data_IF_496551282539
#
_entry.id   IF_496551282539
#
_cell.length_a   1.000
_cell.length_b   1.000
_cell.length_c   1.000
_cell.angle_alpha   90.00
_cell.angle_beta   90.00
_cell.angle_gamma   90.00
#
_symmetry.space_group_name_H-M   'P 1'
#
loop_
_entity.id
_entity.type
_entity.pdbx_description
1 polymer ?
#
# COMPACT_ATOMS: atom_id res chain seq x y z
N UNK A 1 4.01 62.35 -9.83
CA UNK A 1 2.67 62.29 -9.64
C UNK A 1 2.90 60.94 -9.94
N UNK A 2 1.87 59.77 -9.15
CA UNK A 2 1.83 58.42 -10.12
C UNK A 2 0.13 58.18 -9.86
N UNK A 3 0.40 57.69 -11.11
CA UNK A 3 -0.79 57.17 -12.00
C UNK A 3 -1.63 56.57 -11.08
N UNK A 4 -3.30 56.91 -11.06
CA UNK A 4 -4.09 55.82 -9.77
C UNK A 4 -4.56 54.88 -10.75
N UNK A 5 -4.22 54.50 -12.08
CA UNK A 5 -4.03 53.58 -13.19
C UNK A 5 -3.26 52.44 -12.44
N UNK A 6 -1.85 52.43 -12.38
CA UNK A 6 -0.97 51.69 -11.59
C UNK A 6 -1.29 51.34 -10.19
N UNK A 7 -1.95 52.17 -9.38
CA UNK A 7 -2.07 51.65 -8.10
C UNK A 7 -3.05 50.62 -8.06
N UNK A 8 -4.20 50.93 -8.85
CA UNK A 8 -5.06 49.84 -9.11
C UNK A 8 -4.33 48.57 -9.55
N UNK A 9 -3.76 48.40 -10.82
CA UNK A 9 -3.42 47.38 -11.25
C UNK A 9 -2.32 46.90 -10.21
N UNK A 10 -1.87 47.36 -9.18
CA UNK A 10 -0.78 46.63 -8.11
C UNK A 10 -1.95 46.03 -7.28
N UNK A 11 -3.02 46.47 -7.05
CA UNK A 11 -4.06 46.04 -5.48
C UNK A 11 -4.78 44.71 -6.91
N UNK A 12 -5.26 44.96 -7.84
CA UNK A 12 -5.62 43.78 -8.62
C UNK A 12 -5.06 42.48 -8.37
N UNK A 13 -3.22 42.80 -9.06
CA UNK A 13 -2.00 42.05 -8.77
C UNK A 13 -1.87 41.04 -7.96
N UNK A 14 -2.56 41.94 -6.38
CA UNK A 14 -2.04 41.30 -4.89
C UNK A 14 -2.82 40.42 -4.90
N UNK A 15 -4.51 40.90 -5.39
CA UNK A 15 -5.73 39.87 -4.76
C UNK A 15 -5.31 38.68 -5.79
N UNK A 16 -4.82 38.41 -6.88
CA UNK A 16 -4.77 37.70 -8.02
C UNK A 16 -3.75 36.26 -6.92
N UNK A 17 -2.37 36.76 -6.71
CA UNK A 17 -1.53 36.37 -5.93
C UNK A 17 -2.06 35.58 -4.86
N UNK A 18 -2.72 36.49 -3.76
CA UNK A 18 -3.40 36.18 -3.05
C UNK A 18 -4.28 34.68 -3.04
N UNK A 19 -4.99 34.86 -4.14
CA UNK A 19 -6.27 33.72 -4.44
C UNK A 19 -5.52 32.49 -5.08
N UNK A 20 -4.37 32.48 -5.91
CA UNK A 20 -3.56 31.36 -6.09
C UNK A 20 -2.76 31.11 -4.87
N UNK A 21 -2.01 31.79 -3.82
CA UNK A 21 -1.66 31.00 -3.00
C UNK A 21 -2.78 30.60 -1.91
N UNK A 22 -4.06 30.65 -1.63
CA UNK A 22 -5.04 29.90 -1.37
C UNK A 22 -5.42 28.99 -1.63
N UNK A 23 -5.44 28.73 -3.12
CA UNK A 23 -5.65 27.55 -4.07
C UNK A 23 -4.17 26.17 -3.66
N UNK A 24 -3.22 26.71 -3.52
CA UNK A 24 -2.07 25.83 -3.79
C UNK A 24 -2.27 25.29 -2.23
N UNK A 25 -2.63 26.37 -1.16
CA UNK A 25 -2.54 25.82 0.10
C UNK A 25 -3.79 24.68 0.07
N UNK A 26 -5.19 25.07 -0.49
CA UNK A 26 -6.14 24.08 -0.05
C UNK A 26 -5.71 22.44 -0.91
N UNK A 27 -4.71 23.07 -1.93
CA UNK A 27 -4.54 21.92 -2.82
C UNK A 27 -3.53 20.98 -1.76
N UNK A 28 -2.44 21.29 -1.18
CA UNK A 28 -1.87 20.73 -0.58
C UNK A 28 -2.51 20.21 0.78
N UNK A 29 -3.43 20.95 1.54
CA UNK A 29 -4.00 20.38 2.43
C UNK A 29 -4.98 19.06 2.07
N UNK A 30 -5.22 19.04 1.05
CA UNK A 30 -6.08 18.21 0.20
C UNK A 30 -5.20 17.05 -0.02
N UNK A 31 -4.25 17.04 -0.40
CA UNK A 31 -3.24 15.91 -0.99
C UNK A 31 -2.70 15.51 0.55
N UNK A 32 -2.37 16.63 1.94
CA UNK A 32 -1.98 15.90 2.47
C UNK A 32 -2.85 14.87 3.52
N UNK A 33 -4.07 15.49 3.56
CA UNK A 33 -4.96 14.82 4.05
C UNK A 33 -5.39 13.32 3.49
N UNK A 34 -5.18 13.39 1.96
CA UNK A 34 -5.75 12.12 1.10
C UNK A 34 -4.74 11.38 1.44
N UNK A 35 -3.53 11.59 1.64
CA UNK A 35 -2.37 11.02 1.90
C UNK A 35 -2.23 10.00 3.28
N UNK A 36 -2.99 10.63 4.28
CA UNK A 36 -2.67 9.98 5.61
C UNK A 36 -4.38 9.17 5.55
N UNK A 37 -5.26 9.47 4.97
CA UNK A 37 -6.36 8.26 4.46
C UNK A 37 -6.31 7.00 3.53
N UNK A 38 -5.00 6.26 3.73
CA UNK A 38 -4.24 4.64 3.06
C UNK A 38 -4.91 3.70 4.19
N UNK A 39 -6.83 4.14 4.45
CA UNK A 39 -7.21 2.78 4.71
C UNK A 39 -7.06 1.45 3.32
N UNK A 40 -6.46 0.53 3.92
CA UNK A 40 -6.06 -0.52 3.23
C UNK A 40 -7.93 -1.77 3.84
N UNK A 41 -8.47 -1.08 2.93
CA UNK A 41 -9.94 -1.64 2.17
C UNK A 41 -9.44 -2.83 1.64
N UNK A 42 -8.99 -3.81 2.08
CA UNK A 42 -9.62 -4.68 0.89
C UNK A 42 -11.35 -4.71 0.58
N UNK A 43 -11.72 -4.58 -0.46
CA UNK A 43 -13.17 -5.01 -0.96
C UNK A 43 -14.02 -5.75 0.56
N UNK A 44 -14.48 -5.23 1.54
CA UNK A 44 -15.53 -6.01 2.06
C UNK A 44 -16.37 -5.86 1.31
N UNK A 45 -16.55 -7.43 0.49
CA UNK A 45 -17.83 -8.24 0.26
C UNK A 45 -18.66 -8.83 1.34
N UNK A 46 -19.49 -7.60 2.77
CA UNK A 46 -20.05 -8.22 3.43
C UNK A 46 -21.35 -9.52 2.92
N UNK A 47 -20.82 -10.74 2.99
CA UNK A 47 -21.41 -11.48 3.20
C UNK A 47 -20.88 -13.10 3.68
N UNK A 48 -21.63 -13.30 4.54
CA UNK A 48 -21.49 -14.92 5.33
C UNK A 48 -20.57 -15.62 4.35
N UNK A 49 -19.23 -16.45 5.06
CA UNK A 49 -18.67 -17.20 3.80
C UNK A 49 -18.07 -18.35 4.38
N UNK A 50 -18.63 -19.03 4.22
CA UNK A 50 -17.81 -20.26 2.86
C UNK A 50 -17.04 -20.22 1.69
N UNK A 51 -15.74 -20.72 1.65
CA UNK A 51 -14.68 -21.10 0.89
C UNK A 51 -15.15 -20.64 -0.61
N UNK A 52 -14.70 -19.48 -1.12
CA UNK A 52 -15.06 -18.72 -1.44
C UNK A 52 -14.20 -18.86 -2.59
N UNK A 53 -14.32 -19.93 -3.62
CA UNK A 53 -13.08 -19.74 -5.21
C UNK A 53 -13.76 -18.43 -6.11
N UNK A 54 -12.61 -17.76 -5.86
CA UNK A 54 -13.00 -16.71 -7.11
C UNK A 54 -13.26 -16.66 -8.36
N UNK A 55 -13.09 -17.69 -8.75
CA UNK A 55 -13.60 -18.16 -10.31
C UNK A 55 -14.85 -17.86 -10.61
N UNK A 56 -15.87 -18.05 -9.16
CA UNK A 56 -17.31 -17.26 -8.61
C UNK A 56 -17.53 -16.06 -9.28
N UNK A 57 -16.47 -15.34 -9.37
CA UNK A 57 -16.89 -13.87 -9.19
C UNK A 57 -17.20 -13.56 -10.28
N UNK A 58 -17.72 -12.54 -11.00
CA UNK A 58 -18.14 -11.78 -11.66
C UNK A 58 -16.65 -10.89 -12.42
N UNK A 59 -16.47 -11.25 -13.22
CA UNK A 59 -15.35 -10.71 -14.33
C UNK A 59 -15.32 -9.02 -13.58
N UNK A 60 -15.87 -8.52 -13.75
CA UNK A 60 -15.75 -7.11 -12.62
C UNK A 60 -15.38 -6.85 -11.79
N UNK A 61 -15.82 -8.16 -10.65
CA UNK A 61 -15.35 -8.42 -9.37
C UNK A 61 -13.97 -9.02 -9.31
N UNK A 62 -13.12 -9.70 -10.30
CA UNK A 62 -11.86 -10.27 -10.29
C UNK A 62 -11.11 -9.24 -10.31
N UNK A 63 -11.71 -8.25 -11.41
CA UNK A 63 -10.61 -6.88 -12.31
C UNK A 63 -10.60 -6.25 -10.80
N UNK A 64 -11.52 -5.63 -10.14
CA UNK A 64 -11.32 -4.80 -8.69
C UNK A 64 -10.58 -5.77 -8.06
N UNK A 65 -10.67 -6.88 -7.49
CA UNK A 65 -9.91 -7.22 -6.68
C UNK A 65 -8.54 -7.77 -7.08
N UNK A 66 -7.74 -7.71 -8.33
CA UNK A 66 -7.10 -7.98 -9.07
C UNK A 66 -6.33 -6.56 -9.12
N UNK A 67 -6.76 -5.50 -8.71
CA UNK A 67 -6.42 -4.05 -9.27
C UNK A 67 -6.02 -3.37 -7.59
N UNK A 68 -6.67 -4.01 -6.71
CA UNK A 68 -6.34 -3.30 -5.06
C UNK A 68 -5.50 -4.04 -4.55
N UNK A 69 -4.91 -5.55 -5.05
CA UNK A 69 -3.74 -6.18 -4.64
C UNK A 69 -2.73 -6.11 -5.28
N UNK A 70 -3.02 -5.16 -6.33
CA UNK A 70 -1.85 -4.95 -7.40
C UNK A 70 -1.50 -3.36 -6.88
N UNK A 71 -1.92 -3.10 -6.42
CA UNK A 71 -1.72 -1.46 -6.04
C UNK A 71 -0.33 -0.75 -5.94
N UNK A 72 0.34 -0.09 -6.44
CA UNK A 72 1.56 0.36 -6.84
C UNK A 72 2.53 0.41 -5.74
N UNK A 73 1.87 0.68 -4.62
CA UNK A 73 2.11 1.36 -3.13
C UNK A 73 2.29 -0.34 -2.18
N UNK A 74 1.68 -0.83 -2.63
CA UNK A 74 1.13 -2.41 -1.88
C UNK A 74 2.52 -2.93 -2.57
N UNK A 75 2.76 -3.42 -3.94
CA UNK A 75 3.69 -3.85 -4.82
C UNK A 75 4.85 -3.72 -4.27
N UNK A 76 4.97 -2.40 -4.16
CA UNK A 76 6.46 -1.71 -3.59
C UNK A 76 6.70 -1.75 -2.32
N UNK A 77 6.29 -2.12 -1.80
CA UNK A 77 6.15 -2.44 -0.16
C UNK A 77 6.80 -3.90 0.04
N UNK A 78 6.02 -4.65 -0.67
CA UNK A 78 6.01 -6.17 -0.90
C UNK A 78 7.92 -6.17 -1.49
N UNK A 79 8.21 -5.53 -2.56
CA UNK A 79 9.12 -5.67 -3.22
C UNK A 79 10.55 -5.72 -2.68
N UNK A 80 10.37 -4.26 -1.56
CA UNK A 80 11.51 -3.95 -0.66
C UNK A 80 11.28 -4.75 0.44
N UNK A 81 10.08 -5.33 1.24
CA UNK A 81 9.97 -6.52 2.14
C UNK A 81 10.59 -7.88 2.27
N UNK A 82 10.44 -8.33 1.01
CA UNK A 82 10.71 -9.60 0.44
C UNK A 82 11.88 -10.31 0.15
N UNK A 83 12.39 -10.86 0.72
CA UNK A 83 13.73 -12.03 0.43
C UNK A 83 13.25 -13.01 -0.69
N UNK A 84 12.83 -13.24 -1.84
CA UNK A 84 12.69 -14.40 -2.52
C UNK A 84 13.47 -15.08 -2.63
N UNK A 85 14.35 -15.12 -2.10
CA UNK A 85 15.45 -16.38 -1.88
C UNK A 85 15.28 -17.26 -0.52
N UNK A 86 14.43 -16.78 0.22
CA UNK A 86 14.15 -17.57 1.42
C UNK A 86 12.46 -17.52 1.45
N UNK A 87 11.96 -18.72 1.03
CA UNK A 87 10.43 -19.64 1.07
C UNK A 87 10.46 -20.13 2.53
N UNK A 88 8.73 -20.27 2.03
CA UNK A 88 8.41 -20.94 3.21
C UNK A 88 8.74 -20.51 4.64
N UNK A 89 8.90 -18.91 4.95
CA UNK A 89 8.92 -18.41 6.32
C UNK A 89 7.36 -17.28 6.00
N UNK A 90 6.88 -17.09 6.97
CA UNK A 90 6.41 -16.01 7.34
C UNK A 90 7.19 -14.24 6.71
N UNK A 91 6.76 -13.81 5.73
CA UNK A 91 7.39 -12.23 5.06
C UNK A 91 7.38 -11.30 6.69
N UNK A 92 6.40 -11.41 7.13
CA UNK A 92 6.19 -10.57 8.40
C UNK A 92 6.19 -10.82 9.44
N UNK A 93 6.90 -11.62 9.90
CA UNK A 93 7.50 -12.19 11.31
C UNK A 93 8.40 -11.10 11.95
N UNK A 94 9.26 -10.94 11.37
CA UNK A 94 9.99 -9.88 12.08
C UNK A 94 9.71 -8.33 11.88
N UNK A 95 9.65 -7.49 13.02
CA UNK A 95 9.58 -5.94 13.17
C UNK A 95 10.29 -5.26 11.86
N UNK A 96 11.70 -5.91 11.37
CA UNK A 96 12.16 -4.79 10.59
C UNK A 96 11.46 -4.93 9.25
N UNK A 97 11.39 -6.56 8.93
CA UNK A 97 10.09 -6.41 7.73
C UNK A 97 8.86 -5.83 7.60
N UNK A 98 8.18 -5.49 8.54
CA UNK A 98 7.33 -4.65 8.60
C UNK A 98 7.05 -3.18 8.43
N UNK A 99 8.65 -2.60 9.29
CA UNK A 99 9.50 -1.68 8.88
C UNK A 99 9.64 -1.45 7.36
N UNK A 100 10.28 -1.95 7.03
CA UNK A 100 10.67 -1.89 5.09
C UNK A 100 9.19 -2.02 4.39
N UNK A 101 8.05 -2.54 4.49
CA UNK A 101 7.35 -2.59 4.00
C UNK A 101 6.52 -1.40 3.82
N UNK A 102 5.98 -0.49 5.44
CA UNK A 102 5.48 0.43 5.71
C UNK A 102 6.26 1.37 5.12
N UNK A 103 7.63 1.29 5.43
CA UNK A 103 8.03 2.48 4.90
C UNK A 103 8.06 2.70 3.33
N UNK A 104 8.42 1.40 2.59
CA UNK A 104 8.33 1.60 0.91
C UNK A 104 6.64 1.81 0.47
N UNK A 105 6.20 1.41 1.05
CA UNK A 105 4.38 1.90 1.05
C UNK A 105 4.36 3.94 0.78
N UNK A 106 5.10 3.90 2.06
CA UNK A 106 4.73 5.53 2.36
C UNK A 106 5.56 6.29 1.14
N UNK A 107 5.01 7.46 0.56
CA UNK A 107 5.81 8.26 -0.58
C UNK A 107 6.69 9.55 0.42
N UNK A 108 6.50 9.52 1.49
CA UNK A 108 6.93 11.02 2.28
C UNK A 108 8.31 10.59 2.48
N UNK A 109 9.00 11.04 2.14
CA UNK A 109 10.49 10.51 2.02
C UNK A 109 10.77 10.47 4.49
N UNK A 110 11.66 10.60 5.11
CA UNK A 110 11.93 10.92 6.36
C UNK A 110 10.52 10.11 7.17
N UNK A 111 9.99 9.56 7.44
CA UNK A 111 9.10 9.28 8.87
C UNK A 111 9.56 9.29 10.45
N UNK A 112 8.95 9.63 11.58
CA UNK A 112 9.02 10.21 12.83
C UNK A 112 8.67 8.34 13.07
N UNK A 113 9.17 7.44 14.27
CA UNK A 113 8.49 6.60 14.95
C UNK A 113 7.42 6.98 15.31
N UNK A 114 6.41 7.73 15.54
CA UNK A 114 5.41 7.85 15.52
C UNK A 114 4.32 7.68 14.33
N UNK A 115 5.00 8.10 13.49
CA UNK A 115 3.98 8.10 12.27
C UNK A 115 4.38 6.70 12.06
N UNK A 116 5.70 5.92 11.90
CA UNK A 116 5.78 4.44 11.52
C UNK A 116 5.02 3.16 12.04
N UNK A 117 4.65 3.98 13.77
CA UNK A 117 4.09 3.24 14.68
C UNK A 117 2.25 3.12 14.13
N UNK A 118 1.99 4.00 13.97
CA UNK A 118 0.24 4.67 13.45
C UNK A 118 0.43 3.86 12.16
N UNK A 119 1.60 3.92 11.10
CA UNK A 119 1.40 3.13 10.18
C UNK A 119 0.98 1.47 10.55
N UNK A 120 2.15 0.97 11.31
CA UNK A 120 1.77 -0.40 11.77
C UNK A 120 0.91 -0.63 12.45
N UNK A 121 0.46 0.00 13.38
CA UNK A 121 -0.97 -0.47 14.03
C UNK A 121 -2.05 -0.58 12.66
N UNK A 122 -2.43 0.80 12.11
CA UNK A 122 -3.34 0.90 10.90
C UNK A 122 -3.22 -0.71 10.06
N UNK A 123 -1.86 -1.25 10.15
CA UNK A 123 -1.60 -2.04 8.49
C UNK A 123 -1.41 -4.02 9.73
N UNK A 124 -0.99 -3.88 10.30
CA UNK A 124 -0.49 -4.80 11.30
C UNK A 124 -1.62 -5.33 12.68
N UNK A 125 -2.27 -4.15 12.92
CA UNK A 125 -2.96 -4.08 14.41
C UNK A 125 -1.65 -4.42 15.45
N UNK A 126 -0.56 -3.70 15.38
CA UNK A 126 0.89 -4.33 16.44
C UNK A 126 1.51 -2.92 16.08
N UNK A 127 1.97 -2.48 17.58
CA UNK A 127 3.13 -1.19 17.45
C UNK A 127 4.28 -2.29 17.15
N UNK A 128 5.71 -1.32 16.63
CA UNK A 128 6.80 -1.88 16.51
C UNK A 128 7.70 -1.80 17.61
N UNK A 129 8.82 -2.18 18.03
CA UNK A 129 9.61 -1.84 19.07
C UNK A 129 10.96 -0.65 18.53
N UNK A 130 10.85 0.42 19.22
CA UNK A 130 11.87 1.28 18.65
C UNK A 130 13.23 0.60 18.28
N UNK A 131 13.68 0.03 19.38
CA UNK A 131 15.06 -0.84 19.30
C UNK A 131 15.44 -1.85 17.86
N UNK A 132 14.30 -2.37 17.53
CA UNK A 132 14.32 -3.14 16.32
C UNK A 132 14.33 -2.63 15.24
N UNK A 133 13.75 -1.19 14.94
CA UNK A 133 14.16 -0.75 13.96
C UNK A 133 15.19 0.77 13.83
N UNK A 134 16.18 0.59 15.16
CA UNK A 134 17.11 1.91 15.40
C UNK A 134 17.81 1.80 14.19
N UNK A 135 18.39 0.97 13.50
CA UNK A 135 19.44 0.57 12.53
C UNK A 135 19.06 1.86 11.06
N UNK A 136 18.00 2.29 11.35
CA UNK A 136 17.36 3.20 10.15
C UNK A 136 17.10 4.54 10.88
N UNK A 137 17.65 4.50 11.65
CA UNK A 137 17.33 6.12 12.60
C UNK A 137 18.76 6.82 12.05
N UNK A 138 18.16 8.13 11.65
CA UNK A 138 19.21 9.40 11.11
C UNK A 138 19.56 9.98 12.48
N UNK A 139 20.18 11.32 12.23
CA UNK A 139 20.88 12.18 13.30
C UNK A 139 19.63 13.01 14.02
N UNK A 140 18.54 13.36 12.99
CA UNK A 140 17.26 14.36 13.16
C UNK A 140 15.80 13.19 13.36
N UNK A 141 16.35 11.92 14.54
CA UNK A 141 15.15 11.63 15.03
C UNK A 141 13.96 10.87 13.84
N UNK A 142 14.61 10.65 12.89
CA UNK A 142 13.54 10.44 11.19
C UNK A 142 14.06 9.53 11.00
N UNK A 143 13.02 8.35 10.81
CA UNK A 143 13.68 7.08 10.20
C UNK A 143 14.04 7.02 8.44
N UNK A 144 14.99 6.63 7.81
CA UNK A 144 15.29 6.72 6.70
C UNK A 144 15.81 5.37 6.22
N UNK A 145 14.92 4.62 4.63
CA UNK A 145 14.94 3.35 4.24
C UNK A 145 15.46 3.55 3.08
N UNK A 146 16.46 3.37 2.05
CA UNK A 146 16.78 3.47 1.07
C UNK A 146 15.71 2.39 0.38
N UNK A 147 14.96 3.10 -0.56
CA UNK A 147 13.65 2.34 -0.97
C UNK A 147 13.99 2.26 -2.75
N UNK A 148 14.07 0.72 -3.27
CA UNK A 148 14.02 0.45 -4.26
C UNK A 148 12.93 0.74 -5.44
N UNK A 149 12.53 1.96 -5.97
CA UNK A 149 11.75 2.41 -6.90
C UNK A 149 11.91 2.00 -8.54
N UNK A 150 12.52 0.73 -8.09
CA UNK A 150 11.97 -0.69 -9.34
C UNK A 150 11.03 -0.96 -9.54
N UNK A 151 10.99 -1.32 -11.23
CA UNK A 151 9.38 -2.12 -11.09
C UNK A 151 9.92 -3.18 -10.38
N UNK A 152 8.14 -3.66 -9.74
CA UNK A 152 8.01 -4.71 -8.67
C UNK A 152 8.41 -5.98 -9.51
N UNK A 153 9.38 -6.80 -8.60
CA UNK A 153 9.29 -8.24 -9.26
C UNK A 153 8.41 -9.04 -10.09
N UNK A 154 7.47 -9.12 -9.14
CA UNK A 154 5.75 -9.73 -9.59
C UNK A 154 5.20 -9.24 -9.49
N UNK A 155 3.67 -9.38 -9.54
CA UNK A 155 2.63 -8.78 -9.57
C UNK A 155 1.88 -9.85 -8.93
N UNK A 156 0.74 -9.96 -8.28
CA UNK A 156 0.12 -11.14 -7.88
C UNK A 156 -1.42 -11.12 -8.15
N UNK A 157 -1.86 -12.54 -8.63
CA UNK A 157 -2.64 -12.99 -8.64
C UNK A 157 -3.64 -13.53 -8.12
N UNK A 158 -4.93 -13.50 -7.47
CA UNK A 158 -5.63 -13.94 -6.31
C UNK A 158 -5.97 -14.97 -6.99
N UNK A 159 -6.16 -16.85 -6.29
CA UNK A 159 -6.81 -17.76 -6.84
C UNK A 159 -8.03 -18.33 -5.94
N UNK A 160 -7.63 -18.10 -4.99
CA UNK A 160 -8.68 -18.40 -3.75
C UNK A 160 -8.58 -17.25 -2.88
N UNK A 161 -10.11 -17.78 -2.52
CA UNK A 161 -9.84 -17.16 -0.51
C UNK A 161 -10.92 -17.72 0.37
N UNK A 162 -10.28 -18.25 1.50
CA UNK A 162 -11.27 -18.76 2.46
C UNK A 162 -11.37 -17.71 4.12
N UNK A 163 -12.72 -17.96 4.48
CA UNK A 163 -12.98 -17.27 5.65
C UNK A 163 -13.23 -17.75 6.67
N UNK A 164 -12.51 -18.17 7.94
CA UNK A 164 -12.78 -19.29 9.10
C UNK A 164 -13.01 -18.03 9.72
N UNK A 165 -13.46 -17.95 10.90
CA UNK A 165 -14.13 -16.75 11.95
C UNK A 165 -13.62 -15.74 11.70
N UNK A 166 -12.78 -15.02 12.64
CA UNK A 166 -11.94 -13.66 12.08
C UNK A 166 -11.05 -14.03 11.28
N UNK A 167 -10.92 -14.83 10.88
CA UNK A 167 -9.60 -15.22 9.54
C UNK A 167 -10.20 -15.33 8.48
N UNK A 168 -9.64 -14.35 7.57
CA UNK A 168 -9.27 -13.94 5.99
C UNK A 168 -7.51 -14.78 5.21
N UNK A 169 -7.88 -15.85 4.26
CA UNK A 169 -6.69 -16.62 3.90
C UNK A 169 -7.12 -16.37 2.49
N UNK A 170 -6.17 -15.51 2.00
CA UNK A 170 -5.96 -15.14 0.44
C UNK A 170 -5.17 -16.09 -0.25
N UNK A 171 -4.63 -16.77 -1.15
CA UNK A 171 -4.37 -17.55 -1.71
C UNK A 171 -3.83 -17.11 -3.11
N UNK A 172 -2.89 -17.27 -4.16
CA UNK A 172 -2.38 -15.99 -4.99
C UNK A 172 -1.13 -16.89 -5.47
N UNK A 173 -0.99 -16.78 -6.94
CA UNK A 173 0.19 -16.77 -7.59
C UNK A 173 0.57 -15.65 -8.03
N UNK A 174 1.99 -15.33 -7.79
CA UNK A 174 2.76 -14.42 -8.16
C UNK A 174 3.47 -14.90 -10.05
N UNK A 175 3.08 -13.89 -11.12
CA UNK A 175 3.92 -13.59 -11.97
C UNK A 175 4.35 -12.80 -12.24
N UNK A 176 5.61 -12.88 -13.20
CA UNK A 176 6.51 -11.75 -14.16
C UNK A 176 5.61 -10.71 -13.61
N UNK A 177 6.35 -9.69 -13.70
CA UNK A 177 5.53 -8.10 -13.38
C UNK A 177 5.30 -7.89 -14.78
N UNK A 178 6.36 -7.68 -15.38
CA UNK A 178 6.50 -7.26 -17.33
C UNK A 178 5.56 -8.14 -18.02
N UNK A 179 5.03 -9.75 -17.58
CA UNK A 179 4.03 -9.95 -18.82
C UNK A 179 2.80 -9.44 -19.03
N UNK A 180 2.13 -9.67 -19.78
CA UNK A 180 0.96 -9.42 -20.32
C UNK A 180 0.00 -10.04 -18.81
N UNK A 181 0.60 -11.02 -18.64
CA UNK A 181 -0.88 -11.51 -17.38
C UNK A 181 -0.89 -10.62 -16.57
N UNK A 182 -0.22 -9.47 -16.12
CA UNK A 182 0.02 -9.08 -14.92
C UNK A 182 -0.96 -7.68 -15.17
N UNK A 183 -1.41 -7.82 -16.32
CA UNK A 183 -2.61 -6.25 -16.20
C UNK A 183 -3.94 -6.98 -15.62
N UNK A 184 -4.36 -5.74 -14.75
CA UNK A 184 -5.82 -6.27 -14.30
C UNK A 184 -6.77 -7.16 -15.13
N UNK A 185 -6.58 -6.48 -16.20
CA UNK A 185 -7.66 -7.01 -17.22
C UNK A 185 -8.09 -8.79 -17.87
N UNK A 186 -6.43 -8.84 -17.45
CA UNK A 186 -6.20 -10.28 -17.62
C UNK A 186 -6.59 -11.28 -16.55
N UNK A 187 -7.14 -11.87 -16.38
CA UNK A 187 -8.00 -13.09 -15.64
C UNK A 187 -7.71 -14.22 -15.82
N UNK A 188 -7.50 -14.86 -16.79
CA UNK A 188 -6.99 -16.05 -17.54
C UNK A 188 -5.31 -15.67 -17.67
N UNK A 189 -4.49 -17.39 -17.48
CA UNK A 189 -3.40 -17.57 -17.56
C UNK A 189 -2.50 -18.50 -17.15
N UNK A 190 -1.46 -19.20 -18.37
CA UNK A 190 -1.14 -20.50 -17.54
C UNK A 190 -0.67 -20.77 -16.75
N UNK A 191 -0.71 -21.62 -16.07
CA UNK A 191 0.24 -21.88 -14.93
C UNK A 191 1.31 -22.04 -15.03
N UNK A 192 2.43 -22.47 -16.52
CA UNK A 192 3.56 -22.64 -16.43
C UNK A 192 4.09 -21.47 -16.28
N UNK A 193 3.58 -20.06 -16.13
CA UNK A 193 4.44 -18.51 -16.05
C UNK A 193 3.48 -18.05 -14.23
N UNK A 194 3.79 -19.49 -13.50
CA UNK A 194 3.47 -18.68 -11.87
C UNK A 194 4.83 -18.85 -11.53
N UNK A 195 5.92 -18.16 -11.25
CA UNK A 195 7.18 -18.40 -10.72
C UNK A 195 6.78 -18.83 -9.29
N UNK A 196 6.42 -18.21 -8.06
CA UNK A 196 6.07 -18.77 -6.71
C UNK A 196 3.99 -18.92 -6.56
N UNK A 197 3.95 -19.12 -5.08
CA UNK A 197 2.96 -19.45 -4.80
C UNK A 197 2.94 -18.80 -3.31
N UNK A 198 1.71 -18.28 -2.87
CA UNK A 198 1.26 -17.61 -2.24
C UNK A 198 0.76 -17.60 -0.77
N UNK A 199 0.43 -17.41 -0.05
CA UNK A 199 -0.99 -17.62 1.27
C UNK A 199 -0.70 -15.95 1.80
N UNK A 200 -1.64 -15.11 2.00
CA UNK A 200 -1.97 -13.96 3.00
C UNK A 200 -2.99 -14.10 4.04
N UNK A 201 -2.36 -14.47 4.94
CA UNK A 201 -3.59 -14.00 6.64
C UNK A 201 -3.74 -12.81 6.54
N UNK A 202 -5.11 -12.42 6.81
CA UNK A 202 -5.64 -10.95 7.50
C UNK A 202 -6.36 -11.63 8.63
N UNK A 203 -6.14 -10.93 9.35
CA UNK A 203 -7.27 -10.86 10.75
C UNK A 203 -8.46 -9.54 10.40
N UNK A 204 -9.95 -9.86 10.74
CA UNK A 204 -10.52 -9.14 10.81
C UNK A 204 -10.91 -8.27 11.88
N UNK A 205 -10.61 -6.84 11.69
CA UNK A 205 -10.92 -6.11 12.86
C UNK A 205 -12.67 -5.56 12.50
N UNK A 206 -13.12 -4.58 13.40
CA UNK A 206 -14.36 -3.75 13.06
C UNK A 206 -14.73 -3.50 11.86
N UNK A 207 -14.24 -2.50 10.96
CA UNK A 207 -14.33 -2.06 9.98
C UNK A 207 -13.40 -2.52 8.66
N UNK A 208 -12.08 -3.33 9.06
CA UNK A 208 -11.00 -3.63 8.08
C UNK A 208 -10.20 -4.65 8.39
N UNK A 209 -9.59 -5.23 7.21
CA UNK A 209 -8.61 -6.34 7.54
C UNK A 209 -7.31 -5.74 7.98
N UNK A 210 -6.56 -6.64 8.53
CA UNK A 210 -4.92 -6.67 9.30
C UNK A 210 -4.12 -7.48 9.08
N UNK A 211 -3.31 -7.43 8.22
CA UNK A 211 -2.21 -8.18 7.68
C UNK A 211 -1.72 -9.24 8.90
N UNK A 212 -2.17 -10.03 8.97
CA UNK A 212 -1.43 -11.36 10.10
C UNK A 212 -0.01 -11.77 9.57
N UNK A 213 -0.02 -12.54 8.18
CA UNK A 213 1.16 -13.18 7.88
C UNK A 213 1.10 -13.25 6.13
N UNK A 214 2.06 -13.42 6.23
CA UNK A 214 2.39 -13.46 4.46
C UNK A 214 3.27 -14.42 4.12
N UNK A 215 3.23 -16.22 3.35
CA UNK A 215 4.27 -16.76 2.93
C UNK A 215 4.41 -16.98 1.84
N UNK A 216 5.57 -17.02 0.76
CA UNK A 216 5.61 -17.53 -0.23
C UNK A 216 6.54 -18.78 -0.49
N UNK A 217 6.17 -19.44 -1.06
CA UNK A 217 6.67 -21.06 -1.61
C UNK A 217 7.06 -20.78 -3.20
#
# INVERSE_FOLDING_TARGET
>A
MIDDNSKKLGRVFMIVLIVIGIIIMLYLVHHTLSVNNYKYELPTTTTEIVDKDITSLSDTEKINYNTLINDESFLRGINNAIDYNNKDINVFESELTKFKFLYSKNDKGALTFDEINALSENVFNTELSKENVAEYLNQDDAYEYEINYGNPKYCIKVVNEKNKDDLKTVYFDMIDYNSESCKASVLEYSKDIVALKGTLVLNKGDNKYFINSMMIR
#
